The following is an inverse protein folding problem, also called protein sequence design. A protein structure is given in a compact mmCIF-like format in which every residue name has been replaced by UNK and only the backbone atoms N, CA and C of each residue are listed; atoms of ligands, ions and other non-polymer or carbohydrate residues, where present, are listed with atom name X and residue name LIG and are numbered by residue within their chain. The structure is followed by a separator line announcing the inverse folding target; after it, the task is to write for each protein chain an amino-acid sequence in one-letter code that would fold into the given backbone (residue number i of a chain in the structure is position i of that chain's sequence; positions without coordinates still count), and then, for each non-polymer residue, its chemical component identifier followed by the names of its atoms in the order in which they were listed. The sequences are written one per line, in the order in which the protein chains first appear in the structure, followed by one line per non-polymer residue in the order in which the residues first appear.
data_IF_979708699435
#
_entry.id   IF_979708699435
#
_cell.length_a   1.000
_cell.length_b   1.000
_cell.length_c   1.000
_cell.angle_alpha   90.00
_cell.angle_beta   90.00
_cell.angle_gamma   90.00
#
_symmetry.space_group_name_H-M   'P 1'
#
loop_
_entity.id
_entity.type
_entity.pdbx_description
1 polymer ?
#
# COMPACT_ATOMS: atom_id res chain seq x y z
N UNK A 1 -9.25 -37.53 28.49
CA UNK A 1 -8.18 -36.98 27.54
C UNK A 1 -8.33 -36.41 26.42
N UNK A 2 -9.08 -36.64 25.74
CA UNK A 2 -9.78 -35.95 23.97
C UNK A 2 -10.09 -34.66 24.69
N UNK A 3 -10.91 -34.05 25.59
CA UNK A 3 -11.39 -32.69 25.84
C UNK A 3 -10.06 -31.74 26.18
N UNK A 4 -8.90 -32.47 26.47
CA UNK A 4 -7.59 -31.28 27.38
C UNK A 4 -7.14 -31.02 25.68
N UNK A 5 -6.57 -31.98 24.94
CA UNK A 5 -6.66 -31.64 23.77
C UNK A 5 -7.11 -30.58 22.62
N UNK A 6 -8.62 -31.04 22.49
CA UNK A 6 -9.22 -29.91 21.92
C UNK A 6 -9.80 -28.62 21.84
N UNK A 7 -9.21 -28.23 23.75
CA UNK A 7 -8.77 -26.72 24.18
C UNK A 7 -7.84 -26.40 23.25
N UNK A 8 -6.52 -27.10 24.01
CA UNK A 8 -5.22 -26.81 23.66
C UNK A 8 -5.08 -26.36 21.91
N UNK A 9 -5.90 -27.40 21.07
CA UNK A 9 -5.67 -26.71 19.86
C UNK A 9 -6.66 -25.97 19.40
N UNK A 10 -7.41 -25.55 20.04
CA UNK A 10 -8.49 -24.41 20.03
C UNK A 10 -7.84 -23.39 20.45
N UNK A 11 -6.60 -22.93 21.96
CA UNK A 11 -6.23 -21.99 21.86
C UNK A 11 -4.94 -21.88 21.36
N UNK A 12 -3.86 -22.68 20.49
CA UNK A 12 -3.26 -22.53 19.68
C UNK A 12 -3.72 -21.94 18.23
N UNK A 13 -4.23 -22.24 17.91
CA UNK A 13 -5.64 -21.45 16.61
C UNK A 13 -6.26 -20.18 16.39
N UNK A 14 -6.26 -20.12 17.59
CA UNK A 14 -7.08 -18.59 18.46
C UNK A 14 -5.71 -17.81 18.55
N UNK A 15 -4.43 -18.00 19.23
CA UNK A 15 -3.45 -17.27 19.82
C UNK A 15 -2.49 -17.09 18.09
N UNK A 16 -2.56 -18.09 17.77
CA UNK A 16 -1.45 -18.03 15.71
C UNK A 16 -2.42 -17.06 15.10
N UNK A 17 -4.35 -16.54 15.22
CA UNK A 17 -4.86 -15.59 14.63
C UNK A 17 -4.83 -13.93 14.69
N UNK A 18 -4.28 -13.96 16.03
CA UNK A 18 -4.36 -12.76 16.59
C UNK A 18 -2.57 -11.98 16.61
N UNK A 19 -1.72 -12.62 16.13
CA UNK A 19 -0.41 -12.34 15.69
C UNK A 19 -0.05 -11.66 14.62
N UNK A 20 -1.52 -12.08 13.69
CA UNK A 20 -1.39 -11.33 12.21
C UNK A 20 -2.48 -10.41 12.32
N UNK A 21 -2.49 -9.16 13.12
CA UNK A 21 -2.99 -8.54 13.47
C UNK A 21 -1.34 -6.99 13.78
N UNK A 22 -0.42 -7.34 13.58
CA UNK A 22 0.32 -6.50 14.10
C UNK A 22 1.14 -6.11 12.72
N UNK A 23 0.51 -4.90 12.00
CA UNK A 23 0.63 -4.84 10.92
C UNK A 23 0.34 -3.53 10.35
N UNK A 24 0.11 -2.70 11.53
CA UNK A 24 0.29 -0.92 11.16
C UNK A 24 0.97 -0.51 11.96
N UNK A 25 2.67 -0.48 11.64
CA UNK A 25 3.49 0.56 11.97
C UNK A 25 3.50 1.89 11.48
N UNK A 26 3.60 2.91 12.44
CA UNK A 26 3.45 4.29 11.38
C UNK A 26 4.51 4.36 10.58
N UNK A 27 4.48 4.87 9.23
CA UNK A 27 5.08 5.10 7.79
C UNK A 27 6.36 5.36 8.69
N UNK A 28 7.85 5.42 8.58
CA UNK A 28 8.38 5.36 9.43
C UNK A 28 9.71 6.65 8.38
N UNK A 29 9.13 6.89 7.80
CA UNK A 29 9.47 7.82 6.69
C UNK A 29 8.45 9.06 6.28
N UNK A 30 9.03 10.26 7.07
CA UNK A 30 8.12 11.64 6.95
C UNK A 30 8.56 11.96 5.81
N UNK A 31 8.84 11.64 4.83
CA UNK A 31 8.91 11.99 3.30
C UNK A 31 7.64 12.10 2.33
N UNK A 32 7.16 13.11 2.24
CA UNK A 32 6.22 13.16 1.65
C UNK A 32 5.99 13.60 0.21
N UNK A 33 5.33 12.76 -0.94
CA UNK A 33 5.52 12.76 -2.20
C UNK A 33 4.13 13.43 -2.76
N UNK A 34 4.16 14.40 -3.44
CA UNK A 34 2.88 14.86 -3.91
C UNK A 34 2.65 14.58 -5.47
N UNK A 35 1.59 13.80 -5.45
CA UNK A 35 0.98 13.41 -7.40
C UNK A 35 -0.15 14.48 -7.75
N UNK A 36 0.23 14.43 -8.87
CA UNK A 36 -0.70 15.14 -10.10
C UNK A 36 -1.39 13.78 -11.08
N UNK A 37 -2.36 13.34 -10.56
CA UNK A 37 -2.51 11.83 -10.86
C UNK A 37 -2.60 11.76 -12.53
N UNK A 38 -2.92 13.23 -12.88
CA UNK A 38 -2.99 12.74 -14.55
C UNK A 38 -1.77 12.65 -15.19
N UNK A 39 -0.46 13.58 -14.99
CA UNK A 39 0.63 12.98 -15.59
C UNK A 39 1.64 12.36 -14.88
N UNK A 40 1.18 11.33 -13.82
CA UNK A 40 2.10 10.21 -13.57
C UNK A 40 2.23 8.71 -13.81
N UNK A 41 1.21 8.16 -14.48
CA UNK A 41 1.50 7.00 -15.19
C UNK A 41 -0.22 6.61 -15.58
N UNK A 42 -0.20 6.35 -16.94
CA UNK A 42 -1.68 5.81 -17.33
C UNK A 42 -0.92 4.50 -17.24
N UNK A 43 -2.47 3.68 -16.78
CA UNK A 43 -2.25 1.90 -16.56
C UNK A 43 -2.87 1.36 -17.87
N UNK A 44 -3.44 1.77 -18.81
CA UNK A 44 -4.60 1.36 -19.76
C UNK A 44 -3.98 1.68 -21.25
N UNK A 45 -3.05 2.69 -20.80
CA UNK A 45 -2.84 2.94 -22.31
C UNK A 45 -3.80 3.73 -23.29
N UNK A 46 -4.39 4.57 -22.51
CA UNK A 46 -5.85 5.30 -23.17
C UNK A 46 -5.00 6.37 -24.70
N UNK A 47 -6.02 6.68 -25.56
CA UNK A 47 -5.30 7.32 -26.60
C UNK A 47 -4.77 8.73 -26.38
N UNK A 48 -5.08 9.31 -24.81
CA UNK A 48 -5.09 10.40 -24.24
C UNK A 48 -3.95 10.35 -23.98
N UNK A 49 -3.13 9.32 -23.00
CA UNK A 49 -2.08 9.41 -22.35
C UNK A 49 -2.01 9.90 -21.09
N UNK A 50 -3.57 9.64 -20.42
CA UNK A 50 -3.67 10.46 -18.87
C UNK A 50 -4.05 9.31 -18.08
N UNK A 51 -2.78 9.86 -16.76
CA UNK A 51 -2.80 8.96 -15.52
C UNK A 51 -3.93 8.70 -15.02
N UNK A 52 -3.74 7.26 -14.14
CA UNK A 52 -4.58 7.11 -13.60
C UNK A 52 -4.39 6.47 -11.87
N UNK A 53 -5.39 6.31 -11.02
CA UNK A 53 -4.95 5.47 -9.80
C UNK A 53 -4.67 3.77 -9.97
N UNK A 54 -4.82 3.20 -10.63
CA UNK A 54 -3.89 1.82 -10.97
C UNK A 54 -3.01 2.40 -11.74
N UNK A 55 -2.55 3.61 -12.70
CA UNK A 55 -1.10 3.81 -13.17
C UNK A 55 0.00 4.11 -11.28
N UNK A 56 -1.04 4.90 -10.31
CA UNK A 56 -0.14 4.76 -9.51
C UNK A 56 -0.01 3.34 -8.42
N UNK A 57 -0.80 2.68 -8.02
CA UNK A 57 -0.95 1.14 -7.85
C UNK A 57 0.64 0.31 -8.53
N UNK A 58 0.70 0.68 -9.58
CA UNK A 58 1.54 0.08 -10.59
C UNK A 58 3.07 0.47 -9.74
N UNK A 59 2.89 1.85 -9.31
CA UNK A 59 4.32 2.35 -9.24
C UNK A 59 4.46 2.22 -7.86
N UNK A 60 3.92 1.68 -6.57
CA UNK A 60 3.52 1.60 -5.10
C UNK A 60 5.46 1.01 -5.33
N UNK A 61 5.59 -0.29 -5.28
CA UNK A 61 6.81 -0.78 -4.99
C UNK A 61 8.02 -0.56 -6.19
N UNK A 62 7.63 -0.35 -7.55
CA UNK A 62 8.73 -0.52 -8.29
C UNK A 62 9.47 1.07 -8.17
N UNK A 63 8.95 2.26 -7.67
CA UNK A 63 9.73 3.55 -7.90
C UNK A 63 9.18 4.41 -6.29
N UNK A 64 7.81 3.83 -5.49
CA UNK A 64 7.40 4.58 -4.49
C UNK A 64 7.97 4.08 -3.65
N UNK A 65 7.73 3.01 -2.77
CA UNK A 65 8.05 2.67 -1.51
C UNK A 65 7.47 0.99 -1.99
N UNK A 66 8.50 0.02 -1.59
CA UNK A 66 8.19 -1.57 -1.82
C UNK A 66 8.55 -2.33 -0.49
N UNK A 67 8.29 -1.03 0.48
CA UNK A 67 7.85 -1.72 1.79
C UNK A 67 9.68 -2.41 2.85
N UNK A 68 10.76 -2.04 1.91
CA UNK A 68 12.20 -2.99 2.31
C UNK A 68 13.21 -1.72 2.58
N UNK A 69 13.07 -1.29 4.13
CA UNK A 69 14.48 0.04 3.86
C UNK A 69 15.93 -0.85 3.89
N UNK A 70 16.17 -1.98 3.63
CA UNK A 70 17.06 -2.36 3.58
C UNK A 70 17.73 -2.62 1.65
N UNK A 71 16.56 -2.28 0.83
CA UNK A 71 16.50 -1.96 -0.60
C UNK A 71 16.83 -0.66 -0.97
N UNK A 72 17.41 -0.08 -1.93
CA UNK A 72 17.64 1.37 -2.60
C UNK A 72 17.08 1.65 -4.25
N UNK A 73 16.25 1.04 -4.14
CA UNK A 73 15.71 0.99 -5.82
C UNK A 73 14.39 1.88 -5.91
N UNK A 74 14.07 2.16 -4.83
CA UNK A 74 12.74 3.38 -4.74
C UNK A 74 12.87 4.35 -3.76
N UNK A 75 12.03 5.92 -3.94
CA UNK A 75 12.19 6.52 -3.01
C UNK A 75 12.12 6.80 -1.59
N UNK A 76 11.26 5.37 -1.17
CA UNK A 76 10.76 5.13 0.78
C UNK A 76 9.95 6.32 0.72
N UNK A 77 9.01 6.39 0.00
CA UNK A 77 8.00 7.85 0.71
C UNK A 77 6.97 7.22 1.21
N UNK A 78 6.99 7.83 2.56
CA UNK A 78 5.66 7.53 3.53
C UNK A 78 4.44 7.88 3.46
N UNK A 79 4.21 8.62 2.22
CA UNK A 79 2.96 9.68 2.37
C UNK A 79 3.15 10.01 1.60
N UNK A 80 1.76 9.51 0.29
CA UNK A 80 1.49 10.60 -0.54
C UNK A 80 0.47 11.04 -0.52
N UNK A 81 0.68 12.79 -0.99
CA UNK A 81 -0.66 13.82 -1.49
C UNK A 81 -0.96 13.52 -2.64
N UNK A 82 -2.37 13.28 -2.91
CA UNK A 82 -2.99 13.65 -3.97
C UNK A 82 -3.37 14.94 -4.04
N UNK A 83 -3.48 15.31 -5.46
CA UNK A 83 -3.85 16.62 -6.17
C UNK A 83 -5.44 16.23 -6.07
N UNK A 84 -6.28 17.15 -6.75
CA UNK A 84 -7.67 16.30 -6.81
C UNK A 84 -8.61 15.59 -7.21
N UNK A 85 -9.00 14.89 -6.85
CA UNK A 85 -9.49 13.02 -7.73
C UNK A 85 -10.56 13.16 -7.67
N UNK A 86 -11.43 13.92 -7.49
CA UNK A 86 -13.49 14.12 -7.20
C UNK A 86 -13.42 14.61 -9.01
N UNK A 87 -14.59 14.15 -9.30
CA UNK A 87 -15.40 14.42 -10.87
C UNK A 87 -15.13 16.30 -10.56
N UNK A 88 -14.64 17.08 -11.78
CA UNK A 88 -14.75 18.47 -12.22
C UNK A 88 -14.57 18.83 -13.03
N UNK A 89 -15.01 19.76 -13.95
CA UNK A 89 -15.23 19.94 -15.48
C UNK A 89 -13.75 20.47 -15.67
N UNK A 90 -12.85 21.42 -14.59
CA UNK A 90 -11.24 21.44 -14.79
C UNK A 90 -10.46 20.24 -14.13
N UNK A 91 -9.34 20.15 -14.65
CA UNK A 91 -8.76 19.14 -14.88
C UNK A 91 -9.06 18.00 -15.84
#
# INVERSE_FOLDING_TARGET
MQTLCRRLVLCAVVLLSVASWAGAQDPPNNLLYQIFVRSFADSDNDAKGVGDLRGITQRLDSYLNDGKPETDHDLEVGMLWLMPIFPTDSY
#
